data_IF_370354032413
#
_entry.id   IF_370354032413
#
_cell.length_a   1.000
_cell.length_b   1.000
_cell.length_c   1.000
_cell.angle_alpha   90.00
_cell.angle_beta   90.00
_cell.angle_gamma   90.00
#
_symmetry.space_group_name_H-M   'P 1'
#
loop_
_entity.id
_entity.type
_entity.pdbx_description
1 polymer ?
#
# COMPACT_ATOMS: atom_id res chain seq x y z
N UNK A 1 -19.70 -5.86 -12.23
CA UNK A 1 -19.76 -6.92 -12.85
C UNK A 1 -19.59 -8.42 -11.62
N UNK A 2 -20.87 -8.79 -11.64
CA UNK A 2 -20.21 -10.06 -10.08
C UNK A 2 -19.93 -10.92 -10.75
N UNK A 3 -19.15 -11.51 -9.65
CA UNK A 3 -18.23 -12.99 -9.64
C UNK A 3 -18.70 -13.68 -10.12
N UNK A 4 -17.90 -14.79 -10.78
CA UNK A 4 -18.64 -16.14 -11.07
C UNK A 4 -17.83 -17.00 -10.59
N UNK A 5 -18.81 -17.88 -9.93
CA UNK A 5 -17.83 -19.12 -9.18
C UNK A 5 -16.83 -20.09 -10.35
N UNK A 6 -17.48 -20.21 -11.72
CA UNK A 6 -16.46 -20.57 -12.67
C UNK A 6 -14.98 -20.12 -12.53
N UNK A 7 -15.20 -18.27 -12.30
CA UNK A 7 -13.53 -17.52 -12.75
C UNK A 7 -12.99 -17.69 -11.40
N UNK A 8 -13.51 -17.63 -10.28
CA UNK A 8 -12.55 -18.32 -8.97
C UNK A 8 -12.07 -19.43 -8.94
N UNK A 9 -12.90 -20.86 -9.12
CA UNK A 9 -12.27 -22.08 -9.81
C UNK A 9 -10.62 -21.87 -10.84
N UNK A 10 -10.85 -21.13 -11.72
CA UNK A 10 -9.52 -21.16 -12.88
C UNK A 10 -8.84 -20.39 -12.57
N UNK A 11 -9.15 -19.48 -11.80
CA UNK A 11 -7.81 -18.64 -11.17
C UNK A 11 -7.51 -19.30 -9.72
N UNK A 12 -8.01 -20.13 -9.15
CA UNK A 12 -7.68 -21.07 -7.94
C UNK A 12 -6.88 -22.08 -7.98
N UNK A 13 -6.80 -22.87 -8.96
CA UNK A 13 -6.49 -23.73 -9.85
C UNK A 13 -4.74 -23.26 -10.40
N UNK A 14 -4.84 -21.85 -10.64
CA UNK A 14 -3.34 -21.52 -11.06
C UNK A 14 -2.33 -21.14 -10.13
N UNK A 15 -3.44 -20.80 -8.98
CA UNK A 15 -2.86 -20.43 -7.42
C UNK A 15 -2.38 -21.41 -6.42
N UNK A 16 -2.89 -22.56 -7.15
CA UNK A 16 -2.39 -23.94 -5.93
C UNK A 16 -0.90 -23.81 -5.87
N UNK A 17 -0.07 -23.56 -6.81
CA UNK A 17 1.67 -23.61 -6.70
C UNK A 17 2.02 -22.38 -6.10
N UNK A 18 0.82 -22.24 -5.16
CA UNK A 18 1.50 -20.43 -4.20
C UNK A 18 1.08 -20.98 -2.77
N UNK A 19 0.40 -22.48 -2.13
CA UNK A 19 0.26 -22.89 -1.02
C UNK A 19 1.16 -22.72 -0.34
N UNK A 20 1.30 -22.02 1.00
CA UNK A 20 2.34 -22.14 1.86
C UNK A 20 2.76 -20.46 1.98
N UNK A 21 2.72 -20.04 0.62
CA UNK A 21 3.42 -18.63 0.79
C UNK A 21 3.04 -17.86 1.82
N UNK A 22 3.96 -17.37 2.20
CA UNK A 22 4.10 -16.07 3.46
C UNK A 22 3.74 -14.69 2.71
N UNK A 23 3.52 -13.89 3.31
CA UNK A 23 3.43 -12.06 3.31
C UNK A 23 4.74 -11.87 4.02
N UNK A 24 5.22 -11.01 3.45
CA UNK A 24 5.89 -10.10 4.69
C UNK A 24 5.53 -9.47 5.60
N UNK A 25 5.59 -9.28 7.26
CA UNK A 25 4.53 -8.67 8.02
C UNK A 25 4.35 -7.09 8.29
N UNK A 26 5.09 -6.47 7.18
CA UNK A 26 4.68 -5.01 6.48
C UNK A 26 5.67 -4.37 7.97
N UNK A 27 4.90 -3.32 9.16
CA UNK A 27 5.20 -2.36 9.77
C UNK A 27 3.99 -2.10 10.80
N UNK A 28 3.42 -3.26 11.35
CA UNK A 28 2.47 -3.89 12.21
C UNK A 28 2.55 -2.18 13.32
N UNK A 29 3.48 -1.80 13.61
CA UNK A 29 4.03 -0.95 14.97
C UNK A 29 4.05 0.58 14.42
N UNK A 30 4.10 0.70 13.45
CA UNK A 30 4.31 2.50 12.85
C UNK A 30 3.75 2.35 11.54
N UNK A 31 2.92 3.39 11.84
CA UNK A 31 1.94 3.72 10.95
C UNK A 31 2.77 4.93 10.08
N UNK A 32 3.63 5.04 10.44
CA UNK A 32 4.81 6.57 9.65
C UNK A 32 5.44 5.71 8.53
N UNK A 33 6.08 4.34 8.46
CA UNK A 33 6.43 3.35 7.65
C UNK A 33 5.64 2.96 6.93
N UNK A 34 4.20 2.41 7.49
CA UNK A 34 3.24 2.04 6.17
C UNK A 34 2.66 2.95 5.55
N UNK A 35 2.60 4.85 5.59
CA UNK A 35 2.29 5.79 4.63
C UNK A 35 3.62 5.86 3.93
N UNK A 36 4.62 6.11 4.34
CA UNK A 36 6.13 6.43 3.06
C UNK A 36 6.53 5.22 2.37
N UNK A 37 6.38 4.30 2.53
CA UNK A 37 6.46 2.69 1.61
C UNK A 37 5.10 2.98 0.67
N UNK A 38 3.75 2.91 1.08
CA UNK A 38 2.53 2.57 0.87
C UNK A 38 2.86 3.96 -0.63
N UNK A 39 2.99 5.05 -0.02
CA UNK A 39 3.23 6.50 -1.32
C UNK A 39 4.02 6.44 -1.97
N UNK A 40 5.04 5.26 -1.60
CA UNK A 40 6.36 5.39 -2.75
C UNK A 40 6.61 4.49 -3.46
N UNK A 41 5.51 3.52 -3.26
CA UNK A 41 5.43 1.95 -4.02
C UNK A 41 5.34 1.85 -5.64
N UNK A 42 4.32 2.84 -5.86
CA UNK A 42 4.27 3.01 -7.37
C UNK A 42 4.83 3.63 -8.22
N UNK A 43 4.39 3.36 -9.46
CA UNK A 43 5.51 3.45 -10.70
C UNK A 43 7.08 3.97 -10.40
N UNK A 44 7.62 2.85 -9.50
CA UNK A 44 9.31 3.16 -9.33
C UNK A 44 9.60 2.14 -9.47
N UNK A 45 11.00 1.70 -8.92
CA UNK A 45 11.84 0.63 -8.76
C UNK A 45 11.95 0.25 -7.09
N UNK A 46 12.05 -0.79 -6.54
CA UNK A 46 11.69 -1.40 -5.53
C UNK A 46 12.34 -0.93 -4.52
N UNK A 47 13.96 -1.17 -5.01
CA UNK A 47 15.10 -0.83 -4.46
C UNK A 47 15.09 0.92 -4.15
N UNK A 48 14.40 1.50 -4.76
CA UNK A 48 13.81 3.00 -4.57
C UNK A 48 13.25 3.18 -3.53
N UNK A 49 12.83 2.67 -3.16
CA UNK A 49 11.03 2.14 -2.32
C UNK A 49 11.81 2.29 -0.70
N UNK A 50 13.04 1.05 -0.83
CA UNK A 50 14.04 0.94 0.66
C UNK A 50 14.71 1.61 0.24
N UNK A 51 15.08 2.37 -0.03
CA UNK A 51 16.10 3.24 0.27
C UNK A 51 15.60 4.43 1.08
N UNK A 52 14.70 5.30 0.73
CA UNK A 52 13.40 6.13 1.50
C UNK A 52 13.12 5.53 3.01
N UNK A 53 12.89 4.10 2.87
CA UNK A 53 12.22 3.92 3.87
C UNK A 53 13.94 3.13 5.22
N UNK A 54 14.68 3.45 4.72
CA UNK A 54 16.32 3.29 5.29
C UNK A 54 16.35 4.79 5.28
N UNK A 55 16.33 5.80 5.23
CA UNK A 55 16.72 6.65 5.42
C UNK A 55 15.77 7.87 6.27
N UNK A 56 14.71 7.01 6.47
CA UNK A 56 13.51 7.41 7.35
C UNK A 56 14.16 7.38 8.66
N UNK A 57 14.18 5.50 9.05
CA UNK A 57 14.88 5.28 9.82
C UNK A 57 16.24 5.65 10.50
N UNK A 58 16.87 5.95 9.27
CA UNK A 58 18.40 6.57 10.01
C UNK A 58 18.17 7.53 10.61
N UNK A 59 16.95 8.84 10.09
CA UNK A 59 17.05 9.88 10.85
C UNK A 59 16.36 9.94 11.78
N UNK A 60 15.14 9.23 12.01
CA UNK A 60 14.82 9.01 13.52
C UNK A 60 16.04 8.75 15.00
N UNK A 61 16.44 7.55 14.73
CA UNK A 61 17.37 7.04 14.97
C UNK A 61 18.49 7.87 15.51
N UNK A 62 18.87 9.22 14.43
CA UNK A 62 19.79 9.98 14.86
C UNK A 62 19.53 11.03 15.75
N UNK A 63 17.90 10.70 15.93
CA UNK A 63 17.31 11.91 16.78
C UNK A 63 16.40 11.18 17.94
N UNK A 64 17.58 9.59 18.09
CA UNK A 64 17.14 8.96 19.63
C UNK A 64 15.48 8.40 19.46
N UNK A 65 15.07 8.57 18.41
CA UNK A 65 13.42 7.80 18.65
C UNK A 65 13.25 6.39 18.00
N UNK A 66 12.95 5.25 18.15
CA UNK A 66 12.38 4.28 17.44
C UNK A 66 11.44 4.58 16.27
N UNK A 67 12.17 4.07 14.68
CA UNK A 67 11.21 4.41 13.91
C UNK A 67 10.46 3.32 13.34
N UNK A 68 10.24 2.31 14.03
CA UNK A 68 9.31 1.09 14.33
C UNK A 68 8.17 1.14 14.95
N UNK A 69 7.96 2.11 16.13
CA UNK A 69 7.11 2.89 16.55
C UNK A 69 6.10 4.10 16.34
N UNK A 70 6.53 4.57 14.89
CA UNK A 70 6.29 5.99 15.12
C UNK A 70 5.23 6.01 14.45
N UNK A 71 4.36 7.16 15.02
CA UNK A 71 2.93 7.27 14.81
C UNK A 71 2.50 8.39 13.48
N UNK A 72 1.95 8.64 13.05
CA UNK A 72 1.48 9.77 11.96
C UNK A 72 1.74 10.88 12.68
N UNK A 73 1.85 11.30 13.68
CA UNK A 73 2.42 12.92 14.62
C UNK A 73 4.01 12.60 14.02
N UNK A 74 4.70 11.51 14.66
CA UNK A 74 6.07 11.43 14.46
C UNK A 74 6.29 12.13 12.78
N UNK A 75 5.82 11.11 12.00
CA UNK A 75 5.91 11.15 10.79
C UNK A 75 5.88 12.64 10.41
N UNK A 76 4.61 13.05 10.89
CA UNK A 76 4.52 14.57 10.39
C UNK A 76 5.66 15.36 11.08
N UNK A 77 5.82 15.48 12.40
CA UNK A 77 7.15 16.41 12.52
C UNK A 77 8.40 15.60 12.16
N UNK A 78 8.71 15.02 11.17
CA UNK A 78 9.72 15.32 10.79
C UNK A 78 9.98 15.97 9.18
N UNK A 79 8.95 16.57 9.10
CA UNK A 79 8.76 17.25 8.42
C UNK A 79 8.48 19.09 9.10
N UNK A 80 7.93 18.99 9.72
CA UNK A 80 8.13 20.59 10.51
C UNK A 80 9.88 20.77 10.50
N UNK A 81 10.41 19.68 11.16
CA UNK A 81 12.20 19.73 11.82
C UNK A 81 12.78 19.88 10.38
N UNK A 82 12.58 19.67 9.35
CA UNK A 82 13.13 19.54 8.21
C UNK A 82 12.79 21.06 6.84
N UNK A 83 11.81 21.60 7.28
CA UNK A 83 11.93 22.24 6.76
C UNK A 83 10.14 22.38 5.81
N UNK A 84 9.86 21.50 5.88
CA UNK A 84 8.46 20.95 4.57
C UNK A 84 9.16 19.46 3.80
N UNK A 85 8.17 19.69 3.17
CA UNK A 85 8.07 18.40 2.05
C UNK A 85 9.57 18.23 0.95
N UNK A 86 9.86 19.73 0.71
CA UNK A 86 11.27 20.21 -0.17
C UNK A 86 12.22 19.63 -0.21
N UNK A 87 12.42 20.13 1.41
CA UNK A 87 13.66 19.72 2.22
C UNK A 87 13.87 18.12 2.74
N UNK A 88 12.51 17.78 3.31
CA UNK A 88 12.33 15.92 4.02
C UNK A 88 12.34 15.21 2.20
N UNK A 89 12.18 15.50 0.93
CA UNK A 89 12.52 14.75 -0.29
C UNK A 89 13.85 15.04 -0.37
N UNK A 90 15.19 15.89 -0.20
CA UNK A 90 16.30 16.15 -0.26
C UNK A 90 16.80 15.19 0.97
N UNK A 91 16.69 15.52 2.18
CA UNK A 91 17.44 14.86 3.21
C UNK A 91 16.48 12.83 3.35
N UNK A 92 15.87 12.55 3.27
CA UNK A 92 15.05 11.47 3.40
C UNK A 92 14.62 10.74 2.29
N UNK A 93 13.86 11.65 1.40
CA UNK A 93 13.00 10.62 0.37
C UNK A 93 14.10 10.99 -0.99
N UNK A 94 12.81 11.08 -1.91
CA UNK A 94 13.64 11.52 -3.39
C UNK A 94 12.97 12.61 -4.04
N UNK A 95 13.42 13.04 -5.55
CA UNK A 95 12.75 13.43 -6.14
C UNK A 95 11.47 12.74 -7.15
N UNK A 96 10.76 12.14 -6.32
CA UNK A 96 9.58 10.91 -7.05
C UNK A 96 8.52 11.16 -7.40
N UNK A 97 7.39 11.69 -8.22
CA UNK A 97 6.69 12.72 -8.26
C UNK A 97 5.41 11.12 -8.25
N UNK A 98 3.66 12.06 -7.88
CA UNK A 98 2.78 11.36 -7.48
C UNK A 98 2.49 11.05 -9.15
N UNK A 99 2.41 11.60 -10.19
CA UNK A 99 2.78 11.07 -11.67
C UNK A 99 3.50 11.54 -12.81
N UNK A 100 2.96 11.21 -13.46
CA UNK A 100 4.02 11.48 -14.50
C UNK A 100 3.62 12.73 -15.19
N UNK A 101 2.50 13.18 -15.01
CA UNK A 101 1.90 14.97 -15.56
C UNK A 101 3.05 15.96 -15.13
N UNK A 102 3.39 16.70 -15.87
CA UNK A 102 4.40 18.58 -15.59
C UNK A 102 3.74 18.76 -14.53
N UNK A 103 4.43 19.16 -12.87
CA UNK A 103 4.38 19.73 -12.59
C UNK A 103 2.97 19.18 -10.89
N UNK A 104 3.21 17.71 -11.49
CA UNK A 104 2.83 16.57 -10.19
C UNK A 104 3.70 17.16 -9.04
N UNK A 105 2.87 17.54 -7.97
CA UNK A 105 3.77 16.81 -6.51
C UNK A 105 4.92 15.97 -6.60
N UNK A 106 5.66 16.18 -5.44
CA UNK A 106 6.39 15.50 -4.93
C UNK A 106 5.44 14.37 -4.35
N UNK A 107 6.23 12.86 -4.14
CA UNK A 107 5.60 12.14 -3.11
C UNK A 107 5.49 12.68 -1.86
N UNK A 108 7.15 12.92 -1.70
CA UNK A 108 6.90 13.14 -0.54
C UNK A 108 5.83 14.53 0.36
N UNK A 109 5.36 15.14 -0.68
CA UNK A 109 4.36 16.15 0.02
C UNK A 109 2.93 15.68 -0.01
N UNK A 110 2.80 14.11 -1.33
CA UNK A 110 1.87 13.30 -0.20
C UNK A 110 1.76 12.72 0.69
N UNK A 111 3.04 11.97 1.45
CA UNK A 111 3.45 11.58 2.65
C UNK A 111 3.44 12.76 3.81
N UNK A 112 3.33 13.95 3.49
CA UNK A 112 3.20 14.93 4.55
C UNK A 112 1.35 15.03 4.71
N UNK A 113 0.91 15.16 3.86
CA UNK A 113 -0.49 15.06 3.47
C UNK A 113 -1.18 14.47 4.68
N UNK A 114 -0.96 12.62 4.29
CA UNK A 114 -1.39 11.70 4.82
C UNK A 114 -1.08 11.71 5.90
N UNK A 115 0.01 11.94 6.38
CA UNK A 115 0.09 12.03 8.12
C UNK A 115 -0.52 12.69 8.50
N UNK A 116 -0.84 14.56 8.15
CA UNK A 116 -2.08 15.33 8.55
C UNK A 116 -3.25 14.93 8.54
N UNK A 117 -3.51 13.89 7.68
CA UNK A 117 -5.02 13.89 7.79
C UNK A 117 -5.12 12.61 8.72
N UNK A 118 -4.24 11.41 8.24
CA UNK A 118 -4.33 10.68 9.92
C UNK A 118 -4.52 11.26 10.75
N UNK A 119 -3.86 12.30 11.49
CA UNK A 119 -3.67 13.05 12.70
C UNK A 119 -5.32 14.02 12.86
N UNK A 120 -5.85 14.48 12.03
CA UNK A 120 -7.31 15.08 11.79
C UNK A 120 -8.34 13.93 12.01
N UNK A 121 -8.03 12.97 11.78
CA UNK A 121 -9.01 11.47 11.81
C UNK A 121 -8.90 10.74 13.26
N UNK A 122 -7.95 11.52 13.77
CA UNK A 122 -7.56 10.35 15.10
C UNK A 122 -6.87 8.94 15.08
N UNK A 123 -6.55 8.49 13.84
CA UNK A 123 -5.75 7.41 13.43
C UNK A 123 -4.04 7.99 13.09
N UNK A 124 -3.68 7.88 14.66
CA UNK A 124 -2.70 8.11 14.99
C UNK A 124 -1.39 7.09 14.57
N UNK A 125 -2.23 5.60 14.83
CA UNK A 125 -1.11 4.34 14.99
C UNK A 125 -1.43 3.41 13.95
N UNK A 126 -0.76 2.26 13.22
CA UNK A 126 -0.97 1.19 13.10
C UNK A 126 -2.08 0.25 13.44
N UNK A 127 -2.49 0.07 14.72
CA UNK A 127 -3.27 -0.04 15.67
C UNK A 127 -4.67 0.59 14.97
N UNK A 128 -4.91 2.01 15.46
CA UNK A 128 -5.99 2.43 15.14
C UNK A 128 -6.69 2.73 13.98
N UNK A 129 -5.17 2.42 12.67
CA UNK A 129 -6.07 1.55 11.43
C UNK A 129 -6.62 0.06 11.29
N UNK A 130 -6.23 -0.45 12.14
CA UNK A 130 -6.59 -1.77 12.19
C UNK A 130 -7.94 -1.78 12.90
N UNK A 131 -8.51 -0.92 13.72
CA UNK A 131 -9.83 -0.85 14.82
C UNK A 131 -10.41 0.02 13.84
N UNK A 132 -9.93 1.08 12.90
CA UNK A 132 -10.45 1.49 11.86
C UNK A 132 -11.20 0.77 11.01
N UNK A 133 -10.61 -0.46 10.60
CA UNK A 133 -10.74 -1.46 9.27
C UNK A 133 -12.63 -2.27 9.90
N UNK A 134 -12.66 -1.97 11.65
CA UNK A 134 -13.62 -2.94 11.89
C UNK A 134 -15.02 -2.24 11.57
N UNK A 135 -14.68 -1.06 11.39
CA UNK A 135 -16.30 -0.25 11.65
C UNK A 135 -15.91 0.61 10.34
N UNK A 136 -16.68 0.01 9.13
CA UNK A 136 -17.05 0.29 7.47
C UNK A 136 -17.20 1.62 7.37
N UNK A 137 -17.67 2.43 7.92
CA UNK A 137 -17.97 3.81 7.35
C UNK A 137 -16.59 4.77 8.64
N UNK A 138 -16.13 3.94 9.34
CA UNK A 138 -14.48 4.33 9.61
C UNK A 138 -14.35 4.43 8.72
N UNK A 139 -13.92 3.53 8.47
CA UNK A 139 -12.50 3.43 7.15
C UNK A 139 -13.24 4.16 5.64
N UNK A 140 -14.19 4.27 5.89
CA UNK A 140 -14.60 4.76 4.42
C UNK A 140 -14.63 6.28 4.64
N UNK A 141 -14.62 6.67 5.70
CA UNK A 141 -13.70 8.11 5.70
C UNK A 141 -12.12 8.06 5.61
N UNK A 142 -11.57 7.10 6.50
CA UNK A 142 -9.97 7.09 6.35
C UNK A 142 -9.45 6.88 4.48
N UNK A 143 -10.36 6.35 3.80
CA UNK A 143 -10.10 6.02 2.88
C UNK A 143 -10.90 6.82 2.11
N UNK A 144 -11.61 7.63 1.73
CA UNK A 144 -11.96 9.03 1.05
C UNK A 144 -10.94 10.51 1.74
N UNK A 145 -10.53 10.27 2.76
CA UNK A 145 -9.18 11.54 2.84
C UNK A 145 -8.33 10.94 2.04
N UNK A 146 -7.47 9.78 2.01
CA UNK A 146 -6.46 9.00 1.41
C UNK A 146 -6.76 9.37 -0.15
N UNK A 147 -7.85 8.81 -0.89
CA UNK A 147 -8.01 8.42 -1.80
C UNK A 147 -7.72 10.70 -2.94
N UNK A 148 -8.11 11.27 -1.53
CA UNK A 148 -8.34 12.74 -1.79
C UNK A 148 -6.71 13.41 -2.35
N UNK A 149 -5.71 12.82 -2.05
CA UNK A 149 -4.80 13.42 -1.89
C UNK A 149 -3.70 13.03 -3.42
N UNK A 150 -3.18 13.54 -4.00
CA UNK A 150 -3.18 13.88 -5.49
C UNK A 150 -1.76 12.70 -5.73
N UNK A 151 -2.15 11.81 -6.60
CA UNK A 151 -1.66 10.92 -7.00
C UNK A 151 -2.47 8.86 -6.51
N UNK A 152 -2.93 9.48 -5.17
CA UNK A 152 -3.29 8.39 -4.56
C UNK A 152 -4.99 8.19 -5.21
N UNK A 153 -5.56 8.74 -5.31
CA UNK A 153 -7.08 8.72 -6.14
C UNK A 153 -7.31 7.18 -7.05
N UNK A 154 -6.34 6.37 -7.60
CA UNK A 154 -6.55 5.16 -7.70
C UNK A 154 -6.65 4.46 -6.79
N UNK A 155 -6.16 4.26 -5.77
CA UNK A 155 -6.53 3.57 -4.62
C UNK A 155 -5.27 2.25 -4.35
N UNK A 156 -4.39 2.06 -5.14
CA UNK A 156 -3.49 1.52 -4.85
C UNK A 156 -2.76 1.36 -3.73
N UNK A 157 -2.41 2.74 -3.54
CA UNK A 157 -1.28 2.87 -1.93
C UNK A 157 -2.90 2.58 -0.84
N UNK A 158 -3.82 2.88 -1.03
CA UNK A 158 -5.05 2.90 -0.08
C UNK A 158 -5.31 1.07 0.43
N UNK A 159 -4.63 0.44 -0.76
CA UNK A 159 -4.79 -1.16 -0.16
C UNK A 159 -3.26 -1.21 0.38
N UNK A 160 -2.36 -0.43 -0.27
CA UNK A 160 -1.07 -1.37 0.24
C UNK A 160 -0.71 -0.73 1.54
N UNK A 161 -1.24 0.65 2.18
CA UNK A 161 -1.52 0.76 3.67
C UNK A 161 -1.63 0.49 4.57
N UNK A 162 -3.00 -0.57 4.63
CA UNK A 162 -3.86 -1.18 4.90
C UNK A 162 -2.66 -2.70 5.22
N UNK A 163 -2.69 -3.09 4.28
CA UNK A 163 -1.82 -4.51 3.98
C UNK A 163 -0.78 -4.56 4.93
N UNK A 164 0.38 -2.98 4.61
CA UNK A 164 1.62 -2.85 5.81
C UNK A 164 1.17 -2.60 7.28
N UNK A 165 0.09 -2.19 7.26
CA UNK A 165 -0.50 -2.15 8.90
C UNK A 165 -0.96 -3.47 9.27
N UNK A 166 -0.97 -4.73 8.62
CA UNK A 166 -1.19 -5.98 9.07
C UNK A 166 -3.18 -6.33 8.62
N UNK A 167 -3.64 -5.46 8.11
CA UNK A 167 -5.55 -5.82 7.74
C UNK A 167 -4.42 -6.59 6.38
N UNK A 168 -5.51 -7.93 6.38
CA UNK A 168 -5.07 -8.74 4.72
C UNK A 168 -5.75 -8.37 3.55
N UNK A 169 -5.07 -7.95 2.69
CA UNK A 169 -5.49 -7.57 1.49
C UNK A 169 -5.03 -7.96 0.32
N UNK A 170 -5.37 -7.33 -1.16
CA UNK A 170 -5.30 -7.35 -2.27
C UNK A 170 -4.31 -6.17 -2.67
N UNK A 171 -3.14 -5.63 -3.32
CA UNK A 171 -2.98 -4.11 -4.07
C UNK A 171 -2.78 -4.59 -5.20
N UNK A 172 -4.06 -3.90 -5.95
CA UNK A 172 -4.57 -4.48 -7.26
C UNK A 172 -3.42 -3.54 -8.07
N UNK A 173 -2.21 -3.91 -8.18
CA UNK A 173 -1.39 -2.53 -9.02
C UNK A 173 -1.52 -3.55 -10.36
N UNK A 174 -0.19 -3.13 -11.33
CA UNK A 174 -0.75 -3.72 -12.65
C UNK A 174 -0.44 -5.07 -12.81
N UNK A 175 1.18 -5.62 -11.85
CA UNK A 175 1.26 -7.29 -11.90
C UNK A 175 0.21 -8.13 -11.16
N UNK A 176 -0.65 -7.62 -10.61
CA UNK A 176 -2.05 -8.30 -10.00
C UNK A 176 -3.08 -8.29 -11.13
N UNK A 177 -3.24 -6.66 -11.97
CA UNK A 177 -3.99 -7.12 -12.95
C UNK A 177 -4.04 -8.03 -14.03
N UNK A 178 -2.20 -7.96 -14.03
CA UNK A 178 -1.71 -8.73 -15.39
C UNK A 178 -1.83 -10.14 -15.36
N UNK A 179 -1.66 -10.51 -13.70
CA UNK A 179 -1.51 -11.60 -13.35
C UNK A 179 -3.66 -12.65 -13.77
N UNK A 180 -4.36 -11.85 -13.46
CA UNK A 180 -6.06 -11.93 -13.09
C UNK A 180 -6.18 -11.72 -14.51
N UNK A 181 -5.40 -11.14 -15.45
CA UNK A 181 -6.51 -10.80 -17.28
C UNK A 181 -5.43 -11.86 -18.20
N UNK A 182 -4.31 -12.54 -17.46
CA UNK A 182 -3.64 -14.12 -18.13
C UNK A 182 -4.01 -14.90 -17.61
N UNK A 183 -4.60 -15.32 -16.55
CA UNK A 183 -5.14 -16.61 -15.85
C UNK A 183 -6.84 -16.78 -16.46
N UNK A 184 -7.43 -15.82 -16.73
CA UNK A 184 -8.76 -15.77 -17.47
C UNK A 184 -8.80 -15.35 -18.87
N UNK A 185 -7.59 -15.09 -19.83
CA UNK A 185 -7.69 -15.07 -20.89
C UNK A 185 -8.27 -13.97 -21.26
N UNK A 186 -8.31 -12.71 -20.94
CA UNK A 186 -8.66 -11.27 -21.23
C UNK A 186 -7.84 -10.51 -20.85
N UNK A 187 -8.12 -9.16 -21.88
CA UNK A 187 -7.56 -7.71 -22.17
C UNK A 187 -7.19 -7.45 -20.55
N UNK A 188 -6.36 -6.77 -20.33
CA UNK A 188 -5.79 -6.44 -19.42
C UNK A 188 -7.04 -5.32 -19.16
N UNK A 189 -6.99 -4.12 -19.82
CA UNK A 189 -8.16 -3.37 -19.80
C UNK A 189 -9.99 -3.62 -19.57
N UNK A 190 -10.08 -4.61 -19.20
CA UNK A 190 -11.37 -5.09 -18.66
C UNK A 190 -11.07 -5.44 -17.21
N UNK A 191 -9.92 -5.70 -16.45
CA UNK A 191 -9.54 -6.22 -15.29
C UNK A 191 -9.52 -5.11 -14.66
N UNK A 192 -10.98 -4.30 -13.79
CA UNK A 192 -10.68 -3.74 -12.79
C UNK A 192 -10.29 -4.00 -11.08
N UNK A 193 -9.06 -2.81 -10.24
CA UNK A 193 -8.82 -2.58 -9.35
C UNK A 193 -9.71 -3.49 -8.54
N UNK A 194 -11.27 -3.02 -8.57
CA UNK A 194 -12.32 -3.67 -7.67
C UNK A 194 -12.47 -5.33 -7.98
N UNK A 195 -12.69 -5.33 -9.09
CA UNK A 195 -12.65 -7.07 -9.73
C UNK A 195 -11.72 -7.73 -8.88
N UNK A 196 -10.24 -7.75 -9.40
CA UNK A 196 -9.22 -8.17 -8.71
C UNK A 196 -9.47 -8.25 -7.17
N UNK A 197 -9.68 -7.24 -6.56
CA UNK A 197 -9.68 -7.53 -5.26
C UNK A 197 -11.14 -8.74 -4.48
N UNK A 198 -11.71 -8.61 -5.20
CA UNK A 198 -13.14 -9.25 -5.25
C UNK A 198 -12.80 -10.80 -5.16
N UNK A 199 -11.89 -10.97 -6.81
CA UNK A 199 -11.61 -12.46 -7.38
C UNK A 199 -10.55 -12.85 -6.43
N UNK A 200 -9.30 -12.33 -6.28
CA UNK A 200 -8.21 -12.90 -5.33
C UNK A 200 -8.35 -12.90 -3.86
N UNK A 201 -9.70 -12.41 -3.12
CA UNK A 201 -9.82 -12.21 -1.73
C UNK A 201 -10.72 -13.91 -1.69
N UNK A 202 -11.74 -14.11 -2.86
CA UNK A 202 -12.32 -15.44 -2.84
C UNK A 202 -11.33 -16.67 -3.31
N UNK A 203 -10.35 -16.31 -4.18
CA UNK A 203 -9.30 -16.78 -4.23
C UNK A 203 -8.81 -17.76 -2.70
N UNK A 204 -8.00 -16.70 -2.47
CA UNK A 204 -7.34 -16.97 -0.91
C UNK A 204 -8.12 -17.86 -0.20
N UNK A 205 -9.50 -17.34 -0.27
CA UNK A 205 -10.32 -18.39 0.67
C UNK A 205 -10.55 -19.76 0.22
N UNK A 206 -10.98 -19.85 -0.97
CA UNK A 206 -10.70 -21.22 -1.65
C UNK A 206 -9.97 -21.68 -1.25
N UNK A 207 -8.39 -21.28 -1.27
CA UNK A 207 -7.51 -22.05 -0.91
C UNK A 207 -6.85 -21.83 0.61
N UNK A 208 -7.65 -21.35 1.25
CA UNK A 208 -7.03 -21.18 2.75
C UNK A 208 -6.39 -20.48 2.74
N UNK A 209 -5.91 -19.71 2.04
CA UNK A 209 -4.62 -18.78 2.28
C UNK A 209 -4.93 -17.14 2.67
N UNK A 210 -4.63 -16.26 3.25
CA UNK A 210 -4.76 -14.78 3.46
C UNK A 210 -4.68 -14.25 2.41
N UNK A 211 -5.17 -13.43 2.11
CA UNK A 211 -5.52 -12.77 0.38
C UNK A 211 -3.93 -11.67 0.46
N UNK A 212 -3.49 -11.56 1.56
CA UNK A 212 -1.81 -10.74 1.53
C UNK A 212 -0.72 -11.75 1.38
N UNK A 213 -0.61 -13.18 1.57
CA UNK A 213 -0.13 -14.56 1.25
C UNK A 213 -0.13 -14.44 0.13
N UNK A 214 -0.83 -14.46 -0.65
CA UNK A 214 -1.83 -14.87 -1.97
C UNK A 214 -1.26 -13.66 -3.16
N UNK A 215 -1.42 -12.44 -2.57
CA UNK A 215 -1.18 -11.04 -3.45
C UNK A 215 0.38 -11.30 -3.34
N UNK A 216 1.02 -11.41 -2.36
CA UNK A 216 2.44 -11.61 -2.47
C UNK A 216 3.20 -12.34 -3.29
N UNK A 217 2.63 -13.79 -3.31
CA UNK A 217 2.86 -14.54 -3.83
C UNK A 217 2.68 -14.69 -5.30
N UNK A 218 1.59 -13.81 -6.10
CA UNK A 218 1.29 -13.86 -7.41
C UNK A 218 2.64 -12.67 -7.84
N UNK A 219 2.68 -11.58 -6.92
CA UNK A 219 3.59 -10.61 -7.37
C UNK A 219 5.42 -11.13 -7.38
N UNK A 220 5.48 -11.78 -6.80
CA UNK A 220 6.62 -12.53 -6.77
C UNK A 220 6.67 -13.63 -7.74
N UNK A 221 6.09 -14.08 -8.51
CA UNK A 221 5.93 -14.87 -9.59
C UNK A 221 5.66 -14.14 -10.78
N UNK A 222 4.92 -12.94 -10.95
CA UNK A 222 5.04 -11.95 -11.85
C UNK A 222 6.00 -11.03 -12.36
N UNK A 223 7.12 -10.44 -10.97
CA UNK A 223 8.14 -9.74 -10.85
C UNK A 223 8.99 -11.01 -11.45
N UNK A 224 9.32 -12.26 -11.41
CA UNK A 224 10.51 -12.97 -12.24
C UNK A 224 9.86 -13.19 -13.75
N UNK A 225 8.78 -12.28 -14.71
CA UNK A 225 8.64 -12.36 -15.60
C UNK A 225 9.09 -11.55 -16.64
#
# INVERSE_FOLDING_TARGET
MSLSPQQVRVVAERCEQFRGSKAPDGYPNSLALCIVDSVQSTMVRYPTVEKVVKNYRAYRREHGADPNADSAADLAATFAQLGGHEAWAKRIGNGNRTSTHRGAPLKAYAIEVEAKNMIDLGVLNAEDLRIAAEDPDALAKVKKAWLKVPGQGPGVTWHYVQMLAGIPGIKPDRMIARFVANALDRPLKTVGAAFCVGLLTAVAEELSMTASALDHAIWNYQRGQ
#
